data_IF_774643402206
#
_entry.id   IF_774643402206
#
_cell.length_a   1.000
_cell.length_b   1.000
_cell.length_c   1.000
_cell.angle_alpha   90.00
_cell.angle_beta   90.00
_cell.angle_gamma   90.00
#
_symmetry.space_group_name_H-M   'P 1'
#
loop_
_entity.id
_entity.type
_entity.pdbx_description
1 polymer ?
#
# COMPACT_ATOMS: atom_id res chain seq x y z
N UNK A 1 10.16 18.25 3.89
CA UNK A 1 9.10 17.86 3.57
C UNK A 1 8.64 16.52 4.50
N UNK A 2 7.56 16.44 5.18
CA UNK A 2 7.39 15.39 6.31
C UNK A 2 7.45 14.04 5.41
N UNK A 3 7.66 12.78 5.58
CA UNK A 3 7.63 11.27 5.39
C UNK A 3 6.20 11.36 5.13
N UNK A 4 4.67 11.71 5.46
CA UNK A 4 4.08 11.82 5.24
C UNK A 4 3.57 12.03 4.17
N UNK A 5 3.87 13.68 3.93
CA UNK A 5 3.71 14.29 2.68
C UNK A 5 4.23 13.09 0.85
N UNK A 6 5.64 13.02 1.40
CA UNK A 6 6.55 12.07 0.77
C UNK A 6 5.30 10.77 0.30
N UNK A 7 5.04 9.97 1.00
CA UNK A 7 4.35 8.88 0.73
C UNK A 7 3.07 8.76 0.43
N UNK A 8 2.59 10.02 0.51
CA UNK A 8 1.28 10.51 -0.50
C UNK A 8 1.33 10.77 -2.00
N UNK A 9 2.30 11.34 -2.04
CA UNK A 9 2.45 11.54 -3.38
C UNK A 9 2.94 10.61 -4.30
N UNK A 10 3.61 9.84 -3.42
CA UNK A 10 4.23 8.44 -4.32
C UNK A 10 3.09 7.26 -4.51
N UNK A 11 1.97 7.68 -3.43
CA UNK A 11 1.10 6.87 -3.80
C UNK A 11 0.21 7.48 -4.89
N UNK A 12 -0.36 8.85 -5.22
CA UNK A 12 -0.72 9.22 -6.25
C UNK A 12 -0.05 8.97 -7.44
N UNK A 13 1.33 9.28 -7.58
CA UNK A 13 1.69 9.18 -8.31
C UNK A 13 2.16 7.46 -9.07
N UNK A 14 1.79 6.86 -8.11
CA UNK A 14 1.71 5.17 -8.71
C UNK A 14 -0.12 4.52 -9.01
N UNK A 15 -0.38 5.44 -8.43
CA UNK A 15 -2.41 5.26 -8.68
C UNK A 15 -2.55 6.15 -10.74
N UNK A 16 -1.72 6.71 -11.02
CA UNK A 16 -1.82 7.89 -12.12
C UNK A 16 -0.83 6.39 -12.69
N UNK A 17 0.35 6.27 -12.93
CA UNK A 17 0.84 5.42 -13.69
C UNK A 17 0.69 3.53 -13.57
N UNK A 18 -0.31 3.31 -12.72
CA UNK A 18 -1.14 1.97 -13.04
C UNK A 18 -2.08 2.55 -13.96
N UNK A 19 -3.03 3.74 -14.21
CA UNK A 19 -4.12 3.97 -15.25
C UNK A 19 -3.21 4.67 -16.41
N UNK A 20 -2.43 4.91 -16.49
CA UNK A 20 -1.12 5.21 -17.70
C UNK A 20 -0.95 3.29 -18.66
N UNK A 21 -0.58 2.96 -17.28
CA UNK A 21 -0.20 0.89 -18.09
C UNK A 21 -1.17 0.68 -18.58
N UNK A 22 -2.70 0.81 -18.06
CA UNK A 22 -4.01 0.58 -18.53
C UNK A 22 -4.31 0.76 -19.92
N UNK A 23 -4.36 2.14 -19.78
CA UNK A 23 -4.65 2.38 -21.24
C UNK A 23 -3.67 2.39 -21.98
N UNK A 24 -2.29 2.04 -21.82
CA UNK A 24 -1.39 1.62 -22.89
C UNK A 24 -1.39 -0.23 -22.98
N UNK A 25 -1.79 -0.50 -22.45
CA UNK A 25 -2.43 -1.94 -22.05
C UNK A 25 -3.10 -2.83 -23.16
N UNK A 26 -4.83 -1.93 -22.95
CA UNK A 26 -5.23 -1.55 -23.92
C UNK A 26 -5.16 -1.55 -25.29
N UNK A 27 -4.61 -0.18 -25.58
CA UNK A 27 -3.93 -0.05 -27.02
C UNK A 27 -3.10 -0.59 -27.87
N UNK A 28 -2.43 -1.51 -27.06
CA UNK A 28 -1.72 -2.72 -27.73
C UNK A 28 -2.31 -4.17 -27.69
N UNK A 29 -3.15 -4.30 -26.91
CA UNK A 29 -4.26 -5.57 -27.32
C UNK A 29 -5.49 -4.93 -27.83
N UNK A 30 -5.69 -3.90 -28.38
CA UNK A 30 -6.50 -3.88 -29.41
C UNK A 30 -5.54 -3.76 -30.79
N UNK A 31 -4.61 -3.10 -30.38
CA UNK A 31 -3.73 -3.04 -32.09
C UNK A 31 -3.34 -4.52 -32.47
N UNK A 32 -2.94 -5.57 -31.30
CA UNK A 32 -3.09 -6.72 -31.77
C UNK A 32 -4.00 -7.47 -32.04
N UNK A 33 -5.46 -7.19 -31.80
CA UNK A 33 -6.64 -7.78 -31.61
C UNK A 33 -6.74 -8.03 -33.45
N UNK A 34 -6.56 -6.26 -34.29
CA UNK A 34 -6.62 -5.53 -35.64
C UNK A 34 -5.64 -6.32 -35.95
N UNK A 35 -4.44 -6.62 -35.41
CA UNK A 35 -3.07 -6.95 -36.08
C UNK A 35 -3.20 -8.88 -36.71
N UNK A 36 -3.56 -9.42 -35.98
CA UNK A 36 -4.25 -10.46 -35.27
C UNK A 36 -5.24 -11.55 -36.89
N UNK A 37 -5.87 -10.17 -37.42
CA UNK A 37 -6.65 -10.03 -38.97
C UNK A 37 -7.39 -11.60 -38.81
N UNK A 38 -8.48 -12.18 -38.02
CA UNK A 38 -9.36 -13.37 -37.52
C UNK A 38 -8.84 -14.23 -36.62
N UNK A 39 -7.80 -14.12 -36.65
CA UNK A 39 -7.33 -15.84 -35.41
C UNK A 39 -7.69 -14.94 -34.17
N UNK A 40 -8.20 -13.71 -33.62
CA UNK A 40 -8.99 -13.60 -32.22
C UNK A 40 -10.27 -14.22 -32.44
N UNK A 41 -10.84 -14.97 -33.52
CA UNK A 41 -12.55 -16.36 -33.16
C UNK A 41 -11.80 -17.04 -32.61
N UNK A 42 -10.46 -17.28 -32.26
CA UNK A 42 -9.93 -18.71 -31.38
C UNK A 42 -9.98 -18.43 -29.80
N UNK A 43 -10.17 -16.73 -29.59
CA UNK A 43 -9.74 -16.46 -27.91
C UNK A 43 -11.15 -16.88 -27.74
N UNK A 44 -11.21 -17.78 -26.36
CA UNK A 44 -12.66 -18.32 -26.00
C UNK A 44 -13.05 -17.14 -25.21
N UNK A 45 -14.68 -16.77 -24.70
CA UNK A 45 -15.20 -16.10 -24.25
C UNK A 45 -15.01 -15.97 -22.85
N UNK A 46 -14.39 -17.13 -22.27
CA UNK A 46 -13.72 -17.15 -21.05
C UNK A 46 -12.74 -16.07 -20.81
N UNK A 47 -11.22 -15.76 -21.63
CA UNK A 47 -10.55 -15.09 -21.48
C UNK A 47 -10.47 -13.43 -21.76
N UNK A 48 -11.68 -13.47 -22.70
CA UNK A 48 -12.37 -12.13 -22.95
C UNK A 48 -12.90 -11.15 -21.41
N UNK A 49 -14.02 -12.37 -21.14
CA UNK A 49 -14.34 -11.81 -19.16
C UNK A 49 -12.92 -11.65 -18.34
N UNK A 50 -12.18 -12.54 -18.19
CA UNK A 50 -11.08 -12.32 -17.23
C UNK A 50 -9.99 -11.20 -17.75
N UNK A 51 -9.84 -11.10 -19.03
CA UNK A 51 -9.63 -9.35 -19.07
C UNK A 51 -10.16 -8.28 -18.65
N UNK A 52 -11.75 -8.11 -19.18
CA UNK A 52 -12.22 -6.90 -18.76
C UNK A 52 -12.66 -6.54 -17.22
N UNK A 53 -12.40 -7.89 -16.75
CA UNK A 53 -12.49 -7.85 -14.95
C UNK A 53 -11.19 -7.38 -14.56
N UNK A 54 -10.34 -7.91 -15.38
CA UNK A 54 -9.08 -7.35 -14.82
C UNK A 54 -8.69 -5.89 -14.87
N UNK A 55 -9.15 -5.27 -15.83
CA UNK A 55 -9.17 -4.04 -16.24
C UNK A 55 -10.00 -3.22 -15.53
N UNK A 56 -10.74 -3.53 -15.16
CA UNK A 56 -12.14 -3.02 -14.01
C UNK A 56 -11.59 -3.09 -13.18
N UNK A 57 -10.64 -3.78 -12.37
CA UNK A 57 -10.15 -4.28 -10.76
C UNK A 57 -8.57 -3.17 -10.78
N UNK A 58 -8.21 -3.02 -11.89
CA UNK A 58 -6.66 -2.38 -11.98
C UNK A 58 -7.44 -0.75 -11.94
N UNK A 59 -8.65 -0.40 -12.92
CA UNK A 59 -9.22 0.80 -12.74
C UNK A 59 -9.45 1.17 -11.03
N UNK A 60 -10.59 0.41 -10.25
CA UNK A 60 -10.82 0.48 -9.23
C UNK A 60 -9.65 0.82 -8.49
N UNK A 61 -8.61 -0.28 -8.58
CA UNK A 61 -7.61 0.19 -7.58
C UNK A 61 -6.66 1.46 -7.80
N UNK A 62 -6.77 1.81 -9.04
CA UNK A 62 -6.04 3.19 -9.20
C UNK A 62 -6.93 3.99 -8.51
N UNK A 63 -8.09 3.84 -8.71
CA UNK A 63 -8.96 5.42 -8.16
C UNK A 63 -8.73 5.08 -6.39
N UNK A 64 -8.64 3.88 -6.00
CA UNK A 64 -8.43 3.72 -4.52
C UNK A 64 -7.62 4.73 -3.93
N UNK A 65 -6.33 4.25 -4.69
CA UNK A 65 -5.20 4.94 -4.62
C UNK A 65 -4.67 6.40 -4.47
N UNK A 66 -5.66 6.31 -5.83
CA UNK A 66 -5.91 8.47 -4.95
C UNK A 66 -6.98 9.07 -4.53
N UNK A 67 -8.02 8.63 -4.06
CA UNK A 67 -9.14 8.85 -3.03
C UNK A 67 -8.78 8.48 -1.53
N UNK A 68 -8.15 7.05 -0.81
CA UNK A 68 -8.19 7.37 0.20
C UNK A 68 -6.42 7.16 0.78
N UNK A 69 -7.19 8.43 1.97
CA UNK A 69 -5.79 8.64 2.88
C UNK A 69 -5.48 7.53 3.44
N UNK A 70 -6.30 6.40 4.33
CA UNK A 70 -5.65 5.63 4.88
C UNK A 70 -4.32 4.21 4.54
N UNK A 71 -3.41 4.70 4.86
CA UNK A 71 -2.12 3.57 4.32
C UNK A 71 -2.30 2.08 4.03
N UNK A 72 -3.16 1.59 5.13
CA UNK A 72 -3.10 0.14 4.46
C UNK A 72 -4.05 -0.19 3.48
N UNK A 73 -5.37 0.53 3.31
CA UNK A 73 -5.81 1.01 1.92
C UNK A 73 -5.31 1.02 0.83
N UNK A 74 -4.10 1.43 0.52
CA UNK A 74 -3.43 1.69 -0.24
C UNK A 74 -2.61 0.79 -0.15
N UNK A 75 -1.80 0.22 0.54
CA UNK A 75 -1.22 -0.80 0.58
C UNK A 75 -1.98 -2.12 0.00
N UNK A 76 -2.96 -2.51 0.58
CA UNK A 76 -3.46 -3.28 -0.15
C UNK A 76 -4.23 -3.45 -1.74
N UNK A 77 -4.39 -2.33 -1.92
CA UNK A 77 -4.50 -1.59 -3.46
C UNK A 77 -3.68 -1.80 -4.34
N UNK A 78 -2.24 -1.59 -3.90
CA UNK A 78 -0.96 -1.61 -4.35
C UNK A 78 -0.86 -2.61 -4.78
N UNK A 79 -0.94 -3.58 -3.82
CA UNK A 79 -0.60 -5.33 -4.17
C UNK A 79 -1.62 -5.98 -5.08
N UNK A 80 -2.65 -5.62 -4.82
CA UNK A 80 -4.05 -6.19 -5.82
C UNK A 80 -3.36 -5.74 -7.44
N UNK A 81 -3.18 -4.43 -7.61
CA UNK A 81 -2.64 -3.73 -8.84
C UNK A 81 -1.57 -4.48 -9.47
N UNK A 82 -0.26 -4.57 -8.48
CA UNK A 82 0.54 -5.23 -8.93
C UNK A 82 -0.03 -6.73 -9.04
N UNK A 83 -0.50 -7.33 -8.90
CA UNK A 83 -1.20 -8.78 -9.18
C UNK A 83 -1.39 -8.99 -10.28
N UNK A 84 -2.33 -8.32 -10.57
CA UNK A 84 -3.04 -7.90 -11.81
C UNK A 84 -2.35 -7.35 -13.13
N UNK A 85 -1.67 -6.41 -13.15
CA UNK A 85 -0.71 -6.08 -13.68
C UNK A 85 0.63 -7.52 -14.02
N UNK A 86 0.77 -8.50 -13.28
CA UNK A 86 1.65 -9.70 -13.78
C UNK A 86 1.13 -10.55 -14.36
N UNK A 87 -0.65 -10.26 -13.90
CA UNK A 87 -1.42 -11.91 -14.27
C UNK A 87 -1.99 -11.52 -15.78
N UNK A 88 -2.50 -10.53 -15.80
CA UNK A 88 -2.74 -9.32 -17.25
C UNK A 88 -1.58 -8.80 -18.00
N UNK A 89 -1.41 -8.59 -19.29
CA UNK A 89 -0.33 -8.36 -20.26
C UNK A 89 0.06 -6.68 -19.73
N UNK A 90 -0.17 -6.55 -18.73
CA UNK A 90 -0.17 -5.01 -17.82
C UNK A 90 1.24 -4.28 -18.53
N UNK A 91 2.31 -5.53 -18.61
CA UNK A 91 3.82 -4.56 -19.27
C UNK A 91 4.09 -4.07 -18.08
N UNK A 92 5.54 -3.52 -18.37
CA UNK A 92 6.56 -3.28 -17.61
C UNK A 92 5.96 -1.73 -16.92
N UNK A 93 5.28 -1.19 -17.33
CA UNK A 93 4.56 0.05 -16.76
C UNK A 93 3.85 -0.26 -15.51
N UNK A 94 2.45 -1.22 -15.79
CA UNK A 94 1.89 -1.22 -14.69
C UNK A 94 2.62 -1.84 -13.42
N UNK A 95 3.64 -3.07 -13.74
CA UNK A 95 4.44 -3.49 -12.39
C UNK A 95 5.30 -1.88 -11.92
N UNK A 96 5.65 -1.33 -12.60
CA UNK A 96 6.72 0.01 -12.11
C UNK A 96 5.09 0.98 -11.33
N UNK A 97 4.06 1.01 -11.77
CA UNK A 97 3.04 1.35 -11.15
C UNK A 97 2.22 1.01 -9.54
N UNK A 98 2.44 -0.77 -10.04
CA UNK A 98 2.11 -1.31 -8.65
C UNK A 98 3.22 -1.15 -7.25
N UNK A 99 4.65 -1.61 -8.25
CA UNK A 99 5.41 -1.18 -6.76
C UNK A 99 5.56 0.29 -6.29
N UNK A 100 5.41 1.63 -7.45
CA UNK A 100 5.44 2.73 -6.39
C UNK A 100 4.25 2.78 -5.17
N UNK A 101 3.06 2.40 -6.03
CA UNK A 101 1.71 2.55 -4.76
C UNK A 101 2.15 1.24 -3.59
N UNK A 102 3.18 0.10 -3.52
CA UNK A 102 3.51 -0.35 -2.44
C UNK A 102 4.23 0.23 -1.75
N UNK A 103 5.17 1.04 -2.46
CA UNK A 103 6.50 1.50 -1.66
C UNK A 103 5.60 2.81 -0.66
N UNK A 104 4.56 3.88 -1.48
CA UNK A 104 3.91 4.63 -0.80
C UNK A 104 3.21 4.36 0.14
N UNK A 105 2.45 3.14 0.01
CA UNK A 105 1.95 2.18 1.28
C UNK A 105 2.76 2.59 2.64
N UNK A 106 3.72 0.94 1.87
CA UNK A 106 4.91 0.95 3.49
C UNK A 106 4.94 2.59 3.87
N UNK A 107 5.56 3.69 3.09
CA UNK A 107 6.08 4.97 3.73
C UNK A 107 4.94 5.34 4.46
N UNK A 108 3.75 5.22 4.37
CA UNK A 108 2.66 6.03 4.89
C UNK A 108 2.40 4.96 6.21
N UNK A 109 2.58 4.05 6.41
CA UNK A 109 2.74 3.27 7.37
C UNK A 109 4.07 3.45 8.46
N UNK A 110 4.99 3.72 7.56
CA UNK A 110 6.50 3.81 8.37
C UNK A 110 6.46 5.02 8.86
N UNK A 111 5.59 6.27 8.39
CA UNK A 111 5.34 7.33 9.13
C UNK A 111 5.01 7.06 10.75
N UNK A 112 4.97 7.23 11.60
CA UNK A 112 4.65 6.76 13.27
C UNK A 112 3.20 7.33 13.11
N UNK A 113 2.25 6.02 12.52
CA UNK A 113 0.92 6.00 12.68
C UNK A 113 0.81 5.31 14.44
N UNK A 114 0.61 5.15 15.36
CA UNK A 114 0.00 4.76 16.93
C UNK A 114 -0.50 3.56 16.70
N UNK A 115 -0.75 2.64 15.01
CA UNK A 115 -1.33 1.49 15.22
C UNK A 115 -1.22 0.15 14.45
N UNK A 116 0.52 0.46 15.03
CA UNK A 116 1.00 -0.73 14.63
C UNK A 116 2.46 -1.13 16.17
N UNK A 117 2.16 -0.78 17.38
CA UNK A 117 2.81 -1.03 18.33
C UNK A 117 2.01 -1.50 19.61
N UNK A 118 1.09 -2.85 19.24
CA UNK A 118 0.94 -3.75 20.54
C UNK A 118 1.76 -4.37 20.98
N UNK A 119 2.62 -3.60 21.02
CA UNK A 119 4.07 -4.19 21.70
C UNK A 119 4.60 -2.74 22.64
N UNK A 120 4.27 -1.61 22.68
CA UNK A 120 5.08 -0.30 22.96
C UNK A 120 4.21 1.01 22.83
N UNK A 121 3.11 1.01 23.36
CA UNK A 121 2.52 2.24 24.27
C UNK A 121 1.41 2.32 24.59
N UNK A 122 2.07 2.42 26.33
CA UNK A 122 1.34 2.40 27.84
C UNK A 122 1.11 4.05 27.45
N UNK A 123 -0.12 4.09 27.30
CA UNK A 123 -0.68 5.40 27.84
C UNK A 123 -0.34 6.25 28.51
N UNK A 124 0.00 7.58 28.08
CA UNK A 124 0.97 8.61 30.04
C UNK A 124 -0.13 8.57 30.49
N UNK A 125 -1.07 7.77 30.98
CA UNK A 125 -1.92 7.89 31.61
C UNK A 125 -1.33 7.10 32.78
N UNK A 126 -0.61 5.59 32.57
CA UNK A 126 0.61 4.38 33.15
C UNK A 126 1.76 5.34 33.63
N UNK A 127 2.19 6.71 33.76
CA UNK A 127 3.33 6.93 34.02
C UNK A 127 3.34 7.30 35.86
N UNK A 128 4.11 6.25 36.41
CA UNK A 128 4.48 6.90 37.71
C UNK A 128 5.77 7.43 38.54
N UNK A 129 5.78 8.01 39.11
CA UNK A 129 7.10 8.79 39.57
C UNK A 129 7.87 7.70 40.22
N UNK A 130 9.29 7.46 40.37
CA UNK A 130 9.93 6.65 41.03
C UNK A 130 10.48 7.36 42.41
N UNK A 131 9.75 6.64 43.23
CA UNK A 131 10.26 6.94 45.04
C UNK A 131 11.71 7.30 44.97
N UNK A 132 12.07 6.60 44.39
CA UNK A 132 14.09 6.61 44.62
C UNK A 132 14.29 7.83 43.82
N UNK A 133 14.12 8.05 42.91
CA UNK A 133 14.67 9.30 41.66
C UNK A 133 14.46 9.58 41.26
N UNK A 134 12.95 10.47 41.49
CA UNK A 134 12.16 10.97 41.22
C UNK A 134 11.36 10.94 39.70
N UNK A 135 12.25 10.13 38.85
CA UNK A 135 12.07 10.41 37.30
C UNK A 135 10.77 9.58 37.03
N UNK A 136 10.02 9.76 35.89
CA UNK A 136 8.91 9.49 35.41
C UNK A 136 8.84 8.04 34.50
N UNK A 137 8.36 6.49 35.60
CA UNK A 137 8.06 5.62 34.75
C UNK A 137 7.02 4.64 34.37
N UNK A 138 6.87 3.95 33.60
CA UNK A 138 5.87 3.04 33.17
C UNK A 138 5.24 1.81 34.73
N UNK A 139 3.95 2.32 34.91
CA UNK A 139 3.13 1.64 36.57
C UNK A 139 3.41 0.59 35.84
N UNK A 140 3.72 -0.24 34.90
CA UNK A 140 3.88 -1.74 35.02
C UNK A 140 5.19 -2.13 34.98
N UNK A 141 6.57 -0.83 35.21
CA UNK A 141 8.03 -1.29 35.18
C UNK A 141 7.96 -1.82 36.71
N UNK A 142 8.26 -3.41 37.05
CA UNK A 142 8.79 -3.78 38.27
C UNK A 142 9.82 -3.38 39.17
N UNK A 143 10.78 -2.36 37.97
CA UNK A 143 12.12 -2.09 38.24
C UNK A 143 12.16 -0.59 37.32
N UNK A 144 13.19 0.36 38.69
CA UNK A 144 13.34 1.26 37.68
C UNK A 144 14.62 1.33 36.78
N UNK A 145 14.47 1.74 35.30
CA UNK A 145 15.50 1.54 34.49
C UNK A 145 16.50 2.87 34.52
N UNK A 146 16.35 3.85 35.72
CA UNK A 146 17.68 4.46 35.77
C UNK A 146 17.94 4.48 37.36
N UNK A 147 17.75 3.48 38.06
CA UNK A 147 18.30 3.63 39.41
C UNK A 147 18.25 2.21 39.76
N UNK A 148 17.56 1.14 39.40
CA UNK A 148 17.70 -0.48 39.45
C UNK A 148 16.67 -0.56 40.85
N UNK A 149 16.11 0.02 41.32
CA UNK A 149 15.13 0.23 42.08
C UNK A 149 13.91 -0.70 41.51
N UNK A 150 13.57 -1.61 42.22
CA UNK A 150 12.38 -2.24 42.83
C UNK A 150 11.04 -1.35 42.66
N UNK A 151 10.03 -1.41 42.32
CA UNK A 151 8.72 -0.30 42.77
C UNK A 151 7.74 -1.54 43.31
N UNK A 152 7.95 -1.36 44.20
CA UNK A 152 6.20 -2.09 45.11
C UNK A 152 5.23 -1.53 44.84
#
# INVERSE_FOLDING_TARGET
MGTQETGRVLSIVGGALLFVGLIFSLIVLSALIVAAGGAARWIPPFLSVIIILGVLLDMVCGIILILVKDAVILLVAGIIGLLSSIILIGGIIGAIGGILGIIGGVLCLSAPSETTSAIAQTPSAFLKKCPNCGKEIPIASEECPECGAKQG
#
